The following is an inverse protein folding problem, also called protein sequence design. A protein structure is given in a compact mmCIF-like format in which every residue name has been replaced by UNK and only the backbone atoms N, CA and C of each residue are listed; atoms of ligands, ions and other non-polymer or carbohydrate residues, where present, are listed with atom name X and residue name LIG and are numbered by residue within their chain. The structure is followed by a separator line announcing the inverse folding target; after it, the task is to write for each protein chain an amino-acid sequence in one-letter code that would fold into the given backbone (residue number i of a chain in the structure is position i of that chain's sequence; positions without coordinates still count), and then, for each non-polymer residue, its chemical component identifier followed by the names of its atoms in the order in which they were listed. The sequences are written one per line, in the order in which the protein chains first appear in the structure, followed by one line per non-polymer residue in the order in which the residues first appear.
data_IF_134930912490
#
_entry.id   IF_134930912490
#
_cell.length_a   1.000
_cell.length_b   1.000
_cell.length_c   1.000
_cell.angle_alpha   90.00
_cell.angle_beta   90.00
_cell.angle_gamma   90.00
#
_symmetry.space_group_name_H-M   'P 1'
#
loop_
_entity.id
_entity.type
_entity.pdbx_description
1 polymer ?
#
# COMPACT_ATOMS: atom_id res chain seq x y z
N UNK A 1 -23.65 19.82 0.49
CA UNK A 1 -23.08 18.18 0.76
C UNK A 1 -21.98 18.25 1.05
N UNK A 2 -21.39 18.13 2.94
CA UNK A 2 -19.94 17.01 2.75
C UNK A 2 -19.45 16.60 1.89
N UNK A 3 -17.85 16.53 1.12
CA UNK A 3 -17.57 16.10 0.70
C UNK A 3 -17.28 15.00 1.04
N UNK A 4 -17.59 13.78 1.45
CA UNK A 4 -17.11 12.51 2.20
C UNK A 4 -15.33 12.22 1.29
N UNK A 5 -14.91 11.70 2.67
CA UNK A 5 -12.98 11.79 2.38
C UNK A 5 -12.76 10.09 2.07
N UNK A 6 -12.09 9.35 1.48
CA UNK A 6 -12.22 8.33 1.33
C UNK A 6 -10.30 7.86 2.71
N UNK A 7 -10.59 7.45 3.88
CA UNK A 7 -9.52 7.08 4.74
C UNK A 7 -9.38 6.11 4.96
N UNK A 8 -7.60 5.91 4.67
CA UNK A 8 -7.24 4.84 4.01
C UNK A 8 -5.87 4.29 5.18
N UNK A 9 -5.98 3.28 6.26
CA UNK A 9 -5.21 3.53 7.10
C UNK A 9 -4.23 1.91 6.26
N UNK A 10 -3.15 1.66 6.76
CA UNK A 10 -2.27 1.01 6.07
C UNK A 10 -1.07 0.50 6.86
N UNK A 11 -0.51 1.40 8.32
CA UNK A 11 0.48 1.12 9.02
C UNK A 11 -0.71 1.18 10.64
N UNK A 12 -0.14 -0.30 11.19
CA UNK A 12 -0.46 -0.89 12.04
C UNK A 12 -2.20 -1.75 12.08
N UNK A 13 -1.98 -2.00 10.55
CA UNK A 13 -3.32 -2.56 10.46
C UNK A 13 -3.66 -1.88 8.85
N UNK A 14 -4.77 -2.67 7.86
CA UNK A 14 -5.86 -2.39 6.97
C UNK A 14 -6.77 -2.04 7.09
N UNK A 15 -7.27 -0.63 7.18
CA UNK A 15 -8.67 -0.47 7.22
C UNK A 15 -8.92 0.71 6.08
N UNK A 16 -10.02 0.80 5.85
CA UNK A 16 -10.57 1.87 4.80
C UNK A 16 -11.95 2.25 5.58
N UNK A 17 -12.15 3.34 5.66
CA UNK A 17 -13.22 4.35 5.81
C UNK A 17 -13.53 5.27 4.67
N UNK A 18 -15.14 5.49 4.56
CA UNK A 18 -15.66 6.43 3.45
C UNK A 18 -16.64 7.15 4.32
N UNK A 19 -16.02 8.14 4.71
CA UNK A 19 -16.71 9.25 5.54
C UNK A 19 -16.82 8.56 6.79
N UNK A 20 -17.62 8.37 7.67
CA UNK A 20 -18.05 6.88 8.76
C UNK A 20 -18.06 5.51 8.42
N UNK A 21 -18.66 5.57 7.37
CA UNK A 21 -18.61 3.87 6.90
C UNK A 21 -17.77 2.92 6.50
N UNK A 22 -17.60 2.09 7.56
CA UNK A 22 -16.21 1.47 7.12
C UNK A 22 -16.59 0.81 5.26
N UNK A 23 -15.33 0.27 4.77
CA UNK A 23 -15.50 -0.31 3.51
C UNK A 23 -15.23 -1.52 3.62
N UNK A 24 -15.94 -2.58 3.41
CA UNK A 24 -15.08 -3.75 4.34
C UNK A 24 -15.77 -4.76 2.91
N UNK A 25 -14.43 -5.63 2.72
CA UNK A 25 -14.33 -6.56 1.61
C UNK A 25 -14.77 -7.92 1.95
N UNK A 26 -15.59 -8.58 1.74
CA UNK A 26 -16.61 -9.82 2.16
C UNK A 26 -15.31 -11.00 2.34
N UNK A 27 -15.92 -11.65 3.12
CA UNK A 27 -14.54 -13.19 3.40
C UNK A 27 -14.34 -13.68 2.72
N UNK A 28 -14.99 -14.03 1.37
CA UNK A 28 -14.69 -15.21 0.74
C UNK A 28 -13.95 -14.87 -0.47
N UNK A 29 -12.53 -14.94 -0.99
CA UNK A 29 -11.73 -14.76 -1.81
C UNK A 29 -11.18 -13.41 -1.79
N UNK A 30 -11.86 -12.35 -1.25
CA UNK A 30 -11.61 -10.95 -0.79
C UNK A 30 -9.97 -10.90 -0.52
N UNK A 31 -9.16 -11.49 0.04
CA UNK A 31 -7.75 -11.57 0.11
C UNK A 31 -6.68 -11.27 -0.78
N UNK A 32 -7.05 -11.79 -2.07
CA UNK A 32 -6.49 -11.18 -3.83
C UNK A 32 -6.61 -9.90 -3.81
N UNK A 33 -7.79 -9.05 -3.84
CA UNK A 33 -8.55 -7.93 -3.82
C UNK A 33 -7.84 -7.19 -2.74
N UNK A 34 -7.76 -7.47 -1.48
CA UNK A 34 -7.29 -6.59 -0.81
C UNK A 34 -5.57 -6.65 -1.05
N UNK A 35 -5.33 -7.42 -1.20
CA UNK A 35 -3.76 -7.70 -1.68
C UNK A 35 -3.27 -6.63 -2.93
N UNK A 36 -4.23 -6.75 -3.89
CA UNK A 36 -3.88 -5.30 -5.17
C UNK A 36 -4.31 -4.47 -4.94
N UNK A 37 -5.09 -3.89 -3.84
CA UNK A 37 -5.87 -2.63 -3.63
C UNK A 37 -4.35 -2.32 -2.68
N UNK A 38 -3.91 -2.70 -1.64
CA UNK A 38 -2.55 -2.51 -0.99
C UNK A 38 -1.61 -2.37 -1.81
N UNK A 39 -1.20 -2.82 -2.67
CA UNK A 39 -0.22 -2.98 -3.71
C UNK A 39 -0.08 -1.58 -4.85
N UNK A 40 -1.60 -1.64 -4.98
CA UNK A 40 -1.65 -0.52 -5.90
C UNK A 40 -1.62 0.89 -5.40
N UNK A 41 -1.98 0.97 -3.94
CA UNK A 41 -2.41 2.07 -3.06
C UNK A 41 -0.80 2.65 -2.50
N UNK A 42 0.16 1.49 -2.07
CA UNK A 42 1.69 1.77 -2.05
C UNK A 42 2.66 2.32 -3.28
N UNK A 43 2.26 2.26 -4.29
CA UNK A 43 2.54 2.65 -5.92
C UNK A 43 1.95 3.84 -6.41
N UNK A 44 0.78 4.06 -5.13
CA UNK A 44 0.05 5.43 -6.15
C UNK A 44 0.92 6.36 -6.51
N UNK A 45 2.33 6.63 -6.28
CA UNK A 45 3.02 8.08 -7.44
C UNK A 45 3.28 7.71 -8.31
N UNK A 46 3.98 6.49 -8.76
CA UNK A 46 4.69 5.81 -9.88
C UNK A 46 4.29 4.44 -10.77
N UNK A 47 3.00 4.21 -9.89
CA UNK A 47 2.41 2.98 -10.53
C UNK A 47 3.33 1.61 -9.87
N UNK A 48 2.66 0.64 -10.44
CA UNK A 48 3.04 -0.91 -10.24
C UNK A 48 3.12 -1.57 -11.73
N UNK A 49 4.01 -2.28 -12.25
CA UNK A 49 3.83 -3.24 -13.41
C UNK A 49 2.95 -4.15 -13.33
N UNK A 50 1.85 -3.98 -14.25
CA UNK A 50 1.67 -5.46 -14.83
C UNK A 50 2.39 -6.46 -14.28
N UNK A 51 3.23 -6.98 -15.10
CA UNK A 51 4.18 -8.10 -14.16
C UNK A 51 4.44 -8.56 -12.81
N UNK A 52 4.67 -7.45 -12.57
CA UNK A 52 4.89 -7.09 -10.90
C UNK A 52 3.70 -7.55 -10.18
N UNK A 53 2.53 -7.24 -10.37
CA UNK A 53 1.29 -7.55 -9.88
C UNK A 53 1.19 -8.89 -9.94
N UNK A 54 0.90 -9.39 -10.95
CA UNK A 54 0.96 -11.07 -11.45
C UNK A 54 1.67 -11.71 -10.73
N UNK A 55 2.99 -11.58 -10.56
CA UNK A 55 4.27 -12.18 -9.89
C UNK A 55 3.81 -12.23 -8.12
N UNK A 56 3.69 -10.99 -7.74
CA UNK A 56 2.86 -10.97 -6.36
C UNK A 56 1.62 -11.75 -5.78
N UNK A 57 0.46 -11.71 -7.28
CA UNK A 57 -0.73 -12.16 -6.77
C UNK A 57 -0.74 -13.91 -7.10
N UNK A 58 0.03 -14.42 -7.96
CA UNK A 58 -0.06 -15.61 -8.34
C UNK A 58 1.52 -16.48 -8.30
N UNK A 59 2.19 -15.83 -8.53
CA UNK A 59 3.69 -16.28 -8.71
C UNK A 59 4.07 -17.32 -7.40
N UNK A 60 3.06 -17.19 -6.63
CA UNK A 60 3.52 -18.13 -5.49
C UNK A 60 2.74 -19.94 -5.70
N UNK A 61 1.81 -19.76 -6.55
CA UNK A 61 1.08 -20.74 -6.84
C UNK A 61 1.11 -21.51 -7.99
N UNK A 62 1.05 -22.67 -8.43
CA UNK A 62 1.66 -23.02 -10.03
C UNK A 62 1.40 -22.61 -10.70
N UNK A 63 2.19 -22.57 -11.98
CA UNK A 63 2.12 -22.49 -12.93
C UNK A 63 1.25 -22.33 -14.19
N UNK A 64 0.42 -22.66 -13.72
CA UNK A 64 -0.91 -22.59 -14.69
C UNK A 64 -1.42 -21.37 -14.43
N UNK A 65 -1.39 -20.71 -13.30
CA UNK A 65 -2.44 -19.15 -12.60
C UNK A 65 -0.88 -18.33 -13.40
N UNK A 66 0.09 -18.36 -13.73
CA UNK A 66 1.13 -17.64 -14.78
C UNK A 66 0.51 -17.02 -15.95
N UNK A 67 -0.04 -18.78 -16.93
CA UNK A 67 -0.38 -18.53 -18.06
C UNK A 67 -0.99 -17.81 -18.26
N UNK A 68 -2.20 -17.31 -17.32
CA UNK A 68 -3.59 -16.47 -17.70
C UNK A 68 -3.57 -15.38 -17.08
N UNK A 69 -2.04 -14.93 -16.40
CA UNK A 69 -2.25 -13.97 -15.23
C UNK A 69 -2.36 -12.66 -15.38
N UNK A 70 -2.79 -12.17 -17.07
CA UNK A 70 -3.65 -11.14 -17.63
C UNK A 70 -5.12 -11.30 -17.18
N UNK A 71 -5.28 -12.15 -17.72
CA UNK A 71 -6.93 -12.31 -17.94
C UNK A 71 -7.46 -12.53 -16.37
N UNK A 72 -6.55 -12.96 -15.47
CA UNK A 72 -6.44 -12.87 -14.13
C UNK A 72 -6.80 -11.66 -13.47
N UNK A 73 -5.62 -11.13 -13.34
CA UNK A 73 -5.99 -9.81 -12.96
C UNK A 73 -6.65 -8.87 -13.22
N UNK A 74 -6.78 -8.94 -14.73
CA UNK A 74 -8.11 -7.59 -14.95
C UNK A 74 -9.76 -8.30 -14.46
N UNK A 75 -9.60 -9.44 -14.51
CA UNK A 75 -11.00 -10.28 -13.58
C UNK A 75 -10.90 -9.83 -11.83
N UNK A 76 -9.40 -9.81 -11.18
CA UNK A 76 -9.58 -9.28 -9.61
C UNK A 76 -9.76 -7.63 -9.82
N UNK A 77 -8.82 -7.19 -10.63
CA UNK A 77 -9.48 -5.36 -11.18
C UNK A 77 -11.10 -5.13 -10.92
N UNK A 78 -11.52 -5.58 -11.99
CA UNK A 78 -13.05 -5.33 -11.82
C UNK A 78 -13.83 -6.20 -10.73
N UNK A 79 -13.44 -7.14 -10.16
CA UNK A 79 -14.01 -7.63 -8.66
C UNK A 79 -13.52 -6.46 -7.89
N UNK A 80 -12.50 -5.73 -7.76
CA UNK A 80 -12.17 -4.91 -6.80
C UNK A 80 -13.00 -3.56 -6.89
N UNK A 81 -12.92 -2.72 -8.25
CA UNK A 81 -14.09 -2.24 -8.72
C UNK A 81 -15.55 -2.23 -7.90
N UNK A 82 -16.09 -3.32 -8.20
CA UNK A 82 -17.37 -3.71 -7.86
C UNK A 82 -17.54 -3.68 -6.35
N UNK A 83 -16.17 -4.91 -5.47
CA UNK A 83 -16.49 -4.33 -3.96
C UNK A 83 -16.31 -3.07 -3.13
N UNK A 84 -15.74 -2.11 -4.42
CA UNK A 84 -15.45 -0.52 -3.68
C UNK A 84 -17.03 0.15 -3.95
N UNK A 85 -17.48 0.10 -5.43
CA UNK A 85 -19.14 0.69 -5.46
C UNK A 85 -19.71 -0.03 -4.48
N UNK A 86 -19.97 -1.38 -3.97
CA UNK A 86 -20.79 -2.10 -2.88
C UNK A 86 -20.52 -1.72 -1.58
N UNK A 87 -19.50 -0.82 -1.69
CA UNK A 87 -19.41 -0.39 -0.24
C UNK A 87 -19.78 1.14 0.07
N UNK A 88 -20.94 1.73 -0.89
CA UNK A 88 -20.90 2.95 -1.12
C UNK A 88 -20.13 3.79 -1.93
N UNK A 89 -18.34 3.47 -2.16
CA UNK A 89 -18.33 4.71 -3.20
C UNK A 89 -18.69 5.01 -4.56
N UNK A 90 -18.57 5.95 -5.38
CA UNK A 90 -18.82 5.97 -6.41
C UNK A 90 -18.67 5.22 -7.54
N UNK A 91 -19.47 4.64 -8.50
CA UNK A 91 -19.08 4.41 -9.61
C UNK A 91 -17.89 4.79 -10.28
N UNK A 92 -16.96 4.85 -11.12
CA UNK A 92 -15.65 5.30 -11.88
C UNK A 92 -14.67 3.96 -12.22
N UNK A 93 -13.45 4.91 -12.44
CA UNK A 93 -12.93 3.98 -12.74
C UNK A 93 -11.39 4.09 -11.60
N UNK A 94 -11.08 2.44 -10.87
CA UNK A 94 -10.11 3.01 -9.76
C UNK A 94 -9.16 2.34 -9.52
N UNK A 95 -8.54 1.97 -11.24
CA UNK A 95 -7.17 1.32 -11.73
C UNK A 95 -7.02 1.91 -13.30
N UNK A 96 -5.76 2.55 -13.61
CA UNK A 96 -5.56 2.52 -14.71
C UNK A 96 -4.56 1.89 -15.30
N UNK A 97 -4.58 1.44 -16.76
CA UNK A 97 -3.57 0.69 -16.80
C UNK A 97 -2.95 1.78 -18.23
N UNK A 98 -1.66 1.96 -17.96
CA UNK A 98 -0.76 2.87 -19.10
C UNK A 98 0.30 2.61 -19.17
N UNK A 99 0.88 2.05 -20.65
CA UNK A 99 1.98 1.33 -20.67
C UNK A 99 2.09 0.24 -19.92
N UNK A 100 1.48 -0.26 -19.92
CA UNK A 100 2.08 -1.51 -19.05
C UNK A 100 2.19 -1.20 -16.80
N UNK A 101 1.75 0.03 -16.71
CA UNK A 101 1.93 0.28 -15.40
C UNK A 101 0.13 0.49 -15.07
N UNK A 102 0.01 -0.05 -13.89
CA UNK A 102 -0.86 0.06 -13.09
C UNK A 102 -1.08 1.01 -12.18
N UNK A 103 -2.06 1.67 -12.28
CA UNK A 103 -1.97 3.10 -10.97
C UNK A 103 -3.48 3.48 -10.44
N UNK A 104 -3.70 3.25 -8.73
CA UNK A 104 -5.03 3.61 -7.98
C UNK A 104 -5.03 4.89 -8.54
N UNK A 105 -6.82 5.49 -8.95
CA UNK A 105 -7.64 6.33 -9.34
C UNK A 105 -8.25 6.82 -8.47
N UNK A 106 -9.19 7.59 -8.08
CA UNK A 106 -10.08 7.68 -6.61
C UNK A 106 -11.13 9.21 -7.84
N UNK A 107 -11.79 9.98 -7.63
CA UNK A 107 -11.99 10.85 -7.88
C UNK A 107 -12.74 11.34 -6.67
N UNK A 108 -12.32 10.74 -5.67
CA UNK A 108 -12.98 11.47 -4.02
C UNK A 108 -11.58 11.80 -3.62
N UNK A 109 -12.00 12.93 -2.43
CA UNK A 109 -10.72 13.43 -2.01
C UNK A 109 -10.07 12.04 -1.19
N UNK A 110 -8.91 11.31 -0.92
CA UNK A 110 -7.89 10.53 -0.47
C UNK A 110 -6.78 11.12 1.15
N UNK A 111 -7.03 10.42 2.11
CA UNK A 111 -6.06 10.26 3.22
C UNK A 111 -5.59 9.01 3.16
N UNK A 112 -4.03 8.85 2.88
CA UNK A 112 -3.51 7.78 3.71
C UNK A 112 -2.05 7.88 4.67
N UNK A 113 -2.39 7.02 5.65
CA UNK A 113 -0.89 7.51 6.89
C UNK A 113 0.43 6.89 6.22
N UNK A 114 0.32 6.19 4.92
CA UNK A 114 1.61 5.84 4.12
C UNK A 114 2.09 7.21 3.80
N UNK A 115 0.90 8.27 2.98
CA UNK A 115 1.15 9.50 2.19
C UNK A 115 1.80 10.20 3.29
N UNK A 116 1.61 10.49 4.11
CA UNK A 116 1.48 11.12 5.66
C UNK A 116 2.89 10.93 6.31
N UNK A 117 2.87 9.58 6.58
CA UNK A 117 4.52 9.07 6.83
C UNK A 117 5.91 9.51 5.66
N UNK A 118 5.51 8.89 4.86
CA UNK A 118 6.41 10.03 3.41
C UNK A 118 6.62 11.26 4.17
N UNK A 119 5.89 12.30 3.84
CA UNK A 119 5.91 13.73 3.98
C UNK A 119 6.68 14.11 5.45
N UNK A 120 6.10 13.36 6.77
CA UNK A 120 6.69 13.88 7.68
C UNK A 120 8.49 13.40 7.41
N UNK A 121 8.49 12.04 7.00
CA UNK A 121 10.40 11.29 6.84
C UNK A 121 11.07 12.82 5.87
N UNK A 122 10.04 12.88 4.57
CA UNK A 122 10.84 13.96 3.49
C UNK A 122 10.92 15.48 4.70
N UNK A 123 10.27 15.83 5.11
CA UNK A 123 10.30 17.52 6.09
C UNK A 123 11.08 17.36 7.23
N UNK A 124 11.44 15.71 7.80
CA UNK A 124 12.78 15.71 8.58
C UNK A 124 13.77 15.39 8.43
N UNK A 125 14.02 14.99 7.43
CA UNK A 125 15.62 15.27 6.26
C UNK A 125 16.42 16.14 5.65
N UNK A 126 14.86 17.00 5.55
CA UNK A 126 15.44 18.75 5.19
C UNK A 126 15.45 19.52 6.31
N UNK A 127 15.26 18.78 7.11
CA UNK A 127 15.43 19.68 8.68
C UNK A 127 16.56 19.00 9.34
N UNK A 128 16.59 17.60 9.03
CA UNK A 128 17.89 17.10 9.96
C UNK A 128 19.09 16.84 9.16
N UNK A 129 19.11 16.77 7.79
CA UNK A 129 20.23 16.30 7.13
C UNK A 129 20.37 14.93 6.78
N UNK A 130 19.62 13.87 7.65
CA UNK A 130 19.87 12.18 7.81
C UNK A 130 18.77 12.12 7.88
N UNK A 131 18.82 10.70 6.83
CA UNK A 131 17.31 9.92 6.53
C UNK A 131 17.11 8.90 7.83
N UNK A 132 18.36 8.71 8.35
CA UNK A 132 17.90 7.86 9.89
C UNK A 132 17.40 8.69 10.93
N UNK A 133 17.98 10.04 11.17
CA UNK A 133 17.06 10.87 12.06
C UNK A 133 15.45 11.51 11.81
N UNK A 134 15.48 11.65 10.71
CA UNK A 134 14.10 12.18 10.30
C UNK A 134 13.20 10.42 9.69
N UNK A 135 13.99 9.28 9.66
CA UNK A 135 12.43 7.78 10.16
C UNK A 135 12.16 7.69 11.75
N UNK A 136 13.29 8.17 12.51
CA UNK A 136 13.14 7.50 14.58
C UNK A 136 12.59 8.68 14.50
N UNK A 137 12.37 10.05 14.27
CA UNK A 137 11.71 11.30 14.34
C UNK A 137 10.13 11.09 14.14
N UNK A 138 10.44 10.48 12.82
CA UNK A 138 8.59 10.45 11.89
C UNK A 138 8.03 9.23 13.05
N UNK A 139 8.26 8.41 13.41
CA UNK A 139 7.90 7.30 13.88
C UNK A 139 7.76 7.44 15.16
N UNK A 140 8.40 8.21 15.79
CA UNK A 140 8.14 8.70 17.43
C UNK A 140 7.06 9.75 17.52
N UNK A 141 6.74 10.71 16.31
CA UNK A 141 5.61 11.69 16.07
C UNK A 141 4.27 10.72 15.82
N UNK A 142 4.24 9.50 15.10
CA UNK A 142 3.35 9.12 14.69
C UNK A 142 2.60 7.88 15.54
N UNK A 143 3.52 7.75 16.36
CA UNK A 143 3.31 6.71 17.79
C UNK A 143 2.45 7.72 19.05
N UNK A 144 3.37 8.78 19.23
CA UNK A 144 2.41 9.83 19.68
C UNK A 144 0.85 9.86 19.74
N UNK A 145 0.55 10.14 17.76
CA UNK A 145 -0.39 10.44 17.22
C UNK A 145 -1.37 9.50 17.50
N UNK A 146 -1.19 8.39 18.12
CA UNK A 146 -2.14 7.50 18.04
C UNK A 146 -2.27 5.74 19.04
N UNK A 147 -1.39 7.03 20.15
CA UNK A 147 -1.38 5.69 21.37
C UNK A 147 -0.21 4.95 20.92
N UNK A 148 0.20 3.98 21.88
CA UNK A 148 0.93 2.80 21.99
C UNK A 148 0.58 1.69 21.40
N UNK A 149 -0.58 1.87 20.03
CA UNK A 149 -0.42 0.30 19.45
C UNK A 149 0.27 0.15 18.10
N UNK A 150 1.23 1.08 17.40
CA UNK A 150 2.26 0.93 16.49
C UNK A 150 2.23 -0.34 16.35
N UNK A 151 3.40 -1.05 17.70
CA UNK A 151 4.53 -1.36 17.29
C UNK A 151 4.33 -3.14 17.21
N UNK A 152 2.96 -3.51 17.96
CA UNK A 152 3.30 -5.76 17.73
C UNK A 152 2.82 -5.66 16.45
N UNK A 153 1.77 -5.38 15.95
CA UNK A 153 1.01 -6.12 14.31
C UNK A 153 2.07 -5.80 13.14
N UNK A 154 2.90 -4.69 12.98
CA UNK A 154 3.98 -4.55 11.95
C UNK A 154 4.86 -4.95 11.39
N UNK A 155 5.23 -6.12 12.63
CA UNK A 155 6.05 -6.99 12.56
C UNK A 155 6.12 -8.89 12.14
N UNK A 156 4.70 -8.80 12.56
CA UNK A 156 4.00 -9.91 12.45
C UNK A 156 3.52 -10.32 10.79
N UNK A 157 3.07 -9.42 9.98
CA UNK A 157 1.97 -9.70 8.78
C UNK A 157 3.67 -9.45 7.79
N UNK A 158 3.72 -10.99 7.21
CA UNK A 158 4.64 -11.24 6.04
C UNK A 158 3.94 -9.92 4.61
N UNK A 159 2.90 -9.40 4.57
CA UNK A 159 3.06 -8.50 3.96
C UNK A 159 3.57 -7.21 3.99
N UNK A 160 3.57 -6.82 5.85
CA UNK A 160 4.53 -5.37 5.90
C UNK A 160 5.87 -5.66 5.33
N UNK A 161 6.58 -6.77 5.68
CA UNK A 161 7.76 -7.47 4.95
C UNK A 161 7.91 -7.01 3.33
N UNK A 162 7.02 -7.58 2.79
CA UNK A 162 6.80 -7.36 1.39
C UNK A 162 6.34 -6.21 1.14
N UNK A 163 5.98 -5.04 1.13
CA UNK A 163 5.21 -4.01 1.29
C UNK A 163 7.31 -3.13 1.54
N UNK A 164 7.89 -3.15 2.71
CA UNK A 164 8.91 -2.25 3.26
C UNK A 164 9.81 -3.20 2.08
N UNK A 165 10.23 -4.46 1.33
CA UNK A 165 10.93 -4.91 0.52
C UNK A 165 10.70 -4.28 -0.63
N UNK A 166 9.35 -3.64 -1.29
CA UNK A 166 9.11 -2.84 -2.59
C UNK A 166 9.33 -1.70 -2.59
N UNK A 167 8.74 -1.10 -1.17
CA UNK A 167 9.39 0.20 -0.98
C UNK A 167 11.00 -0.09 -1.00
N UNK A 168 11.38 -0.98 -0.21
CA UNK A 168 12.98 -0.98 -0.17
C UNK A 168 13.59 -1.37 -1.77
N UNK A 169 12.95 -2.07 -3.37
CA UNK A 169 13.39 -1.91 -4.23
C UNK A 169 13.03 -1.01 -4.81
N UNK A 170 12.15 -0.32 -4.49
CA UNK A 170 11.97 1.19 -4.94
C UNK A 170 12.83 2.56 -4.36
N UNK A 171 13.14 2.13 -2.96
CA UNK A 171 14.23 2.56 -2.74
C UNK A 171 15.75 3.21 -3.11
N UNK A 172 15.81 1.26 -3.58
CA UNK A 172 17.20 0.95 -3.48
C UNK A 172 17.82 1.39 -5.06
N UNK A 173 16.49 1.67 -6.02
CA UNK A 173 16.79 2.54 -7.32
C UNK A 173 17.02 3.97 -7.36
N UNK A 174 16.97 4.50 -6.08
CA UNK A 174 17.20 6.00 -5.84
C UNK A 174 18.78 6.42 -5.59
N UNK A 175 19.46 5.28 -5.16
CA UNK A 175 20.79 5.45 -5.39
C UNK A 175 21.11 5.82 -3.87
N UNK A 176 20.85 5.71 -2.74
CA UNK A 176 21.25 6.43 -1.68
C UNK A 176 21.02 5.06 -0.30
N UNK A 177 21.50 3.82 -0.39
CA UNK A 177 21.41 3.55 0.58
C UNK A 177 22.71 2.29 0.95
N UNK A 178 23.52 2.52 1.72
CA UNK A 178 24.70 1.71 1.50
C UNK A 178 24.38 0.40 3.19
N UNK A 179 23.58 -0.11 2.85
CA UNK A 179 23.40 -1.10 3.93
C UNK A 179 24.35 -1.63 4.53
N UNK A 180 25.08 -1.80 5.12
CA UNK A 180 25.80 -3.19 6.65
C UNK A 180 24.79 -3.07 7.76
N UNK A 181 24.11 -3.68 7.78
CA UNK A 181 23.47 -4.36 9.31
C UNK A 181 24.03 -5.90 8.65
N UNK A 182 25.51 -5.92 9.64
CA UNK A 182 26.03 -7.16 10.05
C UNK A 182 25.02 -7.50 11.01
N UNK A 183 24.62 -8.32 10.98
CA UNK A 183 23.67 -9.77 11.80
C UNK A 183 25.15 -9.54 13.09
N UNK A 184 24.75 -9.45 14.18
CA UNK A 184 25.55 -10.14 14.93
C UNK A 184 24.03 -10.90 16.18
N UNK A 185 24.74 -12.11 16.05
CA UNK A 185 24.13 -13.11 17.06
C UNK A 185 24.06 -12.34 18.39
N UNK A 186 23.50 -12.91 19.33
CA UNK A 186 23.47 -13.50 20.67
C UNK A 186 21.62 -14.37 20.71
#
# INVERSE_FOLDING_TARGET
MASKVLQIRMLGGFSIYYGEEPVIFNKMGSSKSVRLLQMLLLSLKNGISKSELIDNLYGWNEKQDMANGNKNLNNLIYRLKKQLVSCGLPDGEYVTINDGMCSFRCSVAMELDTQRFEEAVERAKKAMGGVKNAYSYSMKRMSCIRGNSFLPACLMCGFTIRAIIIKNSIWRRSGNWNGSTKEREI
#
